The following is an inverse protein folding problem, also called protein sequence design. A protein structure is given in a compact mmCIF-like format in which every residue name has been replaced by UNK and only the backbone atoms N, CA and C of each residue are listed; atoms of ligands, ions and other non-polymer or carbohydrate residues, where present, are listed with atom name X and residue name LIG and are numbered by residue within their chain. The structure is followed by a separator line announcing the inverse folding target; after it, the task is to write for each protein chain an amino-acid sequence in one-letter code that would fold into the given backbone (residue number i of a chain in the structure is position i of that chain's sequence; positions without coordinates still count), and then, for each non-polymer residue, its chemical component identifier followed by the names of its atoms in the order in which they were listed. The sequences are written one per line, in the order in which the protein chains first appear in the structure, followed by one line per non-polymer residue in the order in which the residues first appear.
data_IF_371516928345
#
_entry.id   IF_371516928345
#
_cell.length_a   1.000
_cell.length_b   1.000
_cell.length_c   1.000
_cell.angle_alpha   90.00
_cell.angle_beta   90.00
_cell.angle_gamma   90.00
#
_symmetry.space_group_name_H-M   'P 1'
#
loop_
_entity.id
_entity.type
_entity.pdbx_description
1 polymer ?
#
# COMPACT_ATOMS: atom_id res chain seq x y z
N UNK A 1 6.72 -25.60 21.60
CA UNK A 1 5.69 -24.36 21.50
C UNK A 1 5.98 -23.02 20.49
N UNK A 2 7.04 -22.99 20.12
CA UNK A 2 7.12 -21.77 18.88
C UNK A 2 6.53 -22.23 17.59
N UNK A 3 6.68 -23.31 17.26
CA UNK A 3 6.30 -23.81 15.61
C UNK A 3 5.24 -24.04 15.84
N UNK A 4 4.00 -24.20 16.71
CA UNK A 4 2.98 -24.09 16.61
C UNK A 4 2.17 -22.57 16.35
N UNK A 5 2.99 -21.92 17.07
CA UNK A 5 2.45 -20.41 17.05
C UNK A 5 2.62 -20.03 15.70
N UNK A 6 3.68 -20.20 15.15
CA UNK A 6 4.32 -20.01 14.17
C UNK A 6 3.51 -20.49 12.73
N UNK A 7 3.01 -21.50 12.77
CA UNK A 7 1.90 -22.45 11.90
C UNK A 7 0.70 -21.48 12.05
N UNK A 8 0.33 -21.13 13.26
CA UNK A 8 -1.17 -20.57 13.47
C UNK A 8 -1.30 -19.05 12.81
N UNK A 9 0.17 -18.49 12.81
CA UNK A 9 0.19 -16.86 12.52
C UNK A 9 -0.08 -17.07 11.06
N UNK A 10 1.23 -18.16 9.56
CA UNK A 10 0.81 -17.84 8.66
C UNK A 10 -0.14 -18.19 7.83
N UNK A 11 -1.08 -19.47 8.84
CA UNK A 11 -2.37 -19.72 8.43
C UNK A 11 -3.22 -18.64 8.61
N UNK A 12 -3.36 -17.74 9.50
CA UNK A 12 -4.28 -16.67 9.47
C UNK A 12 -3.40 -14.98 8.42
N UNK A 13 -2.58 -15.02 8.00
CA UNK A 13 -2.04 -14.56 7.41
C UNK A 13 -2.77 -14.90 5.86
N UNK A 14 -2.38 -16.02 5.53
CA UNK A 14 -3.31 -16.55 4.54
C UNK A 14 -4.78 -16.54 4.06
N UNK A 15 -5.27 -16.62 5.60
CA UNK A 15 -7.33 -16.35 5.54
C UNK A 15 -7.22 -15.52 5.04
N UNK A 16 -6.94 -13.83 5.82
CA UNK A 16 -6.41 -12.62 5.56
C UNK A 16 -6.45 -12.01 4.35
N UNK A 17 -5.21 -12.84 3.54
CA UNK A 17 -4.68 -12.18 2.36
C UNK A 17 -6.04 -12.95 0.83
N UNK A 18 -6.36 -14.21 1.74
CA UNK A 18 -7.45 -14.63 0.35
C UNK A 18 -8.97 -13.69 0.78
N UNK A 19 -9.16 -13.16 1.84
CA UNK A 19 -10.01 -12.47 2.17
C UNK A 19 -10.23 -11.27 1.42
N UNK A 20 -8.27 -10.95 1.23
CA UNK A 20 -8.43 -9.55 0.72
C UNK A 20 -8.57 -9.37 -0.68
N UNK A 21 -7.48 -10.50 -1.78
CA UNK A 21 -8.08 -11.17 -2.51
C UNK A 21 -8.87 -10.92 -3.78
N UNK A 22 -10.36 -11.94 -2.56
CA UNK A 22 -11.62 -12.05 -2.57
C UNK A 22 -12.23 -10.26 -2.96
N UNK A 23 -11.75 -9.51 -2.27
CA UNK A 23 -12.66 -8.10 -1.82
C UNK A 23 -11.77 -7.21 -3.31
N UNK A 24 -10.59 -7.42 -3.35
CA UNK A 24 -10.24 -6.65 -4.31
C UNK A 24 -10.68 -6.91 -6.02
N UNK A 25 -11.05 -8.15 -6.09
CA UNK A 25 -11.99 -8.92 -7.52
C UNK A 25 -13.04 -8.54 -7.18
N UNK A 26 -13.25 -8.25 -6.06
CA UNK A 26 -14.71 -7.69 -6.14
C UNK A 26 -15.23 -5.76 -6.22
N UNK A 27 -14.14 -5.33 -5.97
CA UNK A 27 -13.80 -3.76 -6.11
C UNK A 27 -13.71 -3.94 -7.62
N UNK A 28 -13.05 -4.62 -8.00
CA UNK A 28 -12.84 -4.55 -9.69
C UNK A 28 -13.78 -4.57 -10.48
N UNK A 29 -14.55 -5.53 -10.11
CA UNK A 29 -15.88 -5.41 -10.76
C UNK A 29 -16.86 -4.53 -10.93
N UNK A 30 -17.29 -3.69 -9.22
CA UNK A 30 -17.64 -2.92 -9.09
C UNK A 30 -17.89 -1.59 -9.62
N UNK A 31 -16.42 -0.88 -9.24
CA UNK A 31 -15.96 0.25 -9.99
C UNK A 31 -14.62 0.52 -10.60
N UNK A 32 -14.74 -0.40 -11.78
CA UNK A 32 -13.59 -0.21 -12.95
C UNK A 32 -13.28 1.19 -13.31
N UNK A 33 -14.13 2.26 -13.59
CA UNK A 33 -14.18 3.79 -13.16
C UNK A 33 -13.11 4.05 -12.76
N UNK A 34 -12.98 4.05 -11.77
CA UNK A 34 -11.61 4.21 -10.55
C UNK A 34 -10.56 3.28 -10.69
N UNK A 35 -10.56 2.50 -11.71
CA UNK A 35 -9.36 1.53 -11.65
C UNK A 35 -8.70 1.99 -13.08
N UNK A 36 -9.86 2.29 -13.57
CA UNK A 36 -9.12 2.78 -15.77
C UNK A 36 -8.44 4.20 -14.88
N UNK A 37 -9.14 5.22 -13.74
CA UNK A 37 -8.62 6.32 -14.10
C UNK A 37 -7.25 6.39 -13.33
N UNK A 38 -7.28 5.23 -12.08
CA UNK A 38 -5.85 5.55 -11.39
C UNK A 38 -4.46 4.78 -12.66
N UNK A 39 -4.99 3.53 -13.41
CA UNK A 39 -4.37 3.26 -14.39
C UNK A 39 -4.31 4.06 -15.07
N UNK A 40 -4.60 5.30 -15.70
CA UNK A 40 -4.27 6.38 -16.26
C UNK A 40 -3.52 7.57 -15.83
N UNK A 41 -3.43 7.32 -14.62
CA UNK A 41 -2.60 8.49 -13.98
C UNK A 41 -1.01 7.84 -13.45
N UNK A 42 -1.20 6.37 -13.60
CA UNK A 42 0.48 6.00 -12.97
C UNK A 42 1.04 6.00 -14.55
N UNK A 43 0.35 6.50 -15.75
CA UNK A 43 1.09 6.61 -16.88
C UNK A 43 1.27 7.93 -17.22
N UNK A 44 1.13 8.80 -16.13
CA UNK A 44 1.52 10.56 -16.11
C UNK A 44 2.49 10.62 -15.35
N UNK A 45 2.58 10.26 -13.94
CA UNK A 45 3.83 10.91 -12.98
C UNK A 45 3.27 10.00 -11.90
N UNK A 46 4.48 9.98 -10.94
CA UNK A 46 4.83 9.41 -10.29
C UNK A 46 3.59 9.22 -8.64
N UNK A 47 3.31 10.69 -8.66
CA UNK A 47 1.97 11.08 -7.81
C UNK A 47 0.95 10.03 -8.31
N UNK A 48 0.54 9.69 -9.36
CA UNK A 48 -0.70 8.72 -10.06
C UNK A 48 0.11 6.98 -9.85
N UNK A 49 1.16 6.94 -9.81
CA UNK A 49 1.97 5.82 -9.23
C UNK A 49 1.49 4.59 -8.68
N UNK A 50 2.09 6.01 -7.54
CA UNK A 50 2.11 5.30 -6.18
C UNK A 50 0.96 4.71 -6.00
N UNK A 51 -0.35 5.51 -5.69
CA UNK A 51 -1.51 5.02 -5.77
C UNK A 51 -2.17 3.79 -6.08
N UNK A 52 -1.77 3.65 -7.68
CA UNK A 52 -1.80 2.35 -8.73
C UNK A 52 -1.49 1.12 -7.83
N UNK A 53 -0.09 1.12 -8.02
CA UNK A 53 0.53 0.27 -6.64
C UNK A 53 -0.26 -0.35 -5.91
N UNK A 54 -0.66 0.48 -4.94
CA UNK A 54 -0.99 -0.01 -3.64
C UNK A 54 -2.75 0.26 -3.62
N UNK A 55 -3.50 0.06 -4.58
CA UNK A 55 -4.53 0.57 -4.86
C UNK A 55 -5.26 0.03 -6.20
N UNK A 56 -4.43 -0.41 -7.30
CA UNK A 56 -4.65 -0.10 -8.75
C UNK A 56 -4.72 -1.67 -9.04
N UNK A 57 -4.42 -1.98 -10.31
CA UNK A 57 -4.44 -3.44 -11.00
C UNK A 57 -3.07 -3.92 -10.75
N UNK A 58 -1.86 -3.15 -10.40
CA UNK A 58 -0.76 -3.84 -10.14
C UNK A 58 -0.81 -3.98 -8.75
N UNK A 59 -1.53 -3.55 -8.11
CA UNK A 59 -1.55 -4.25 -6.24
C UNK A 59 -2.90 -5.35 -6.20
N UNK A 60 -3.86 -5.12 -7.66
CA UNK A 60 -4.86 -6.54 -7.27
C UNK A 60 -3.27 -8.11 -8.05
N UNK A 61 -2.35 -7.58 -8.92
CA UNK A 61 -1.69 -8.53 -9.05
C UNK A 61 -1.11 -8.89 -8.10
N UNK A 62 -0.02 -7.70 -7.72
CA UNK A 62 0.61 -8.14 -6.33
C UNK A 62 0.10 -9.11 -5.35
N UNK A 63 -1.00 -8.56 -5.03
CA UNK A 63 -1.91 -9.24 -3.85
C UNK A 63 -1.88 -11.03 -4.34
N UNK A 64 -2.40 -11.46 -5.36
CA UNK A 64 -2.88 -12.61 -6.41
C UNK A 64 -1.17 -13.52 -6.38
N UNK A 65 -0.21 -12.46 -6.31
CA UNK A 65 1.37 -13.40 -6.47
C UNK A 65 2.04 -13.90 -5.03
N UNK A 66 1.12 -12.59 -4.04
CA UNK A 66 1.74 -12.84 -2.66
C UNK A 66 0.84 -14.18 -1.83
N UNK A 67 -0.51 -14.19 -2.41
CA UNK A 67 -1.31 -15.20 -1.90
C UNK A 67 -0.73 -17.01 -2.38
N UNK A 68 0.11 -17.14 -3.18
CA UNK A 68 0.14 -18.00 -3.94
C UNK A 68 1.34 -18.61 -3.45
N UNK A 69 2.25 -17.43 -2.75
CA UNK A 69 3.76 -17.39 -2.56
C UNK A 69 4.51 -17.30 -1.24
N UNK A 70 3.20 -17.29 -0.47
CA UNK A 70 3.86 -17.09 0.90
C UNK A 70 3.85 -17.87 1.94
N UNK A 71 3.74 -18.81 1.71
CA UNK A 71 4.27 -20.38 2.21
C UNK A 71 5.83 -20.69 2.20
N UNK A 72 5.85 -20.30 0.83
CA UNK A 72 7.25 -20.53 0.22
C UNK A 72 8.58 -19.27 0.44
N UNK A 73 8.13 -18.26 0.37
CA UNK A 73 8.97 -17.64 0.99
C UNK A 73 8.37 -16.22 1.95
N UNK A 74 8.27 -16.71 3.19
CA UNK A 74 7.82 -16.65 4.49
C UNK A 74 8.70 -15.32 4.79
N UNK A 75 10.34 -15.72 4.91
CA UNK A 75 11.70 -15.05 5.41
C UNK A 75 12.05 -13.84 4.77
N UNK A 76 11.63 -13.79 2.96
CA UNK A 76 11.60 -12.62 2.45
C UNK A 76 10.46 -11.83 2.49
N UNK A 77 9.21 -12.03 3.01
CA UNK A 77 8.19 -11.12 3.31
C UNK A 77 8.25 -10.80 4.34
N UNK A 78 8.93 -11.60 5.93
CA UNK A 78 8.74 -10.89 6.88
C UNK A 78 10.42 -9.92 6.98
N UNK A 79 11.15 -10.35 5.88
CA UNK A 79 12.36 -9.22 6.10
C UNK A 79 11.37 -7.94 5.34
N UNK A 80 11.14 -7.91 3.85
CA UNK A 80 10.89 -6.71 3.56
C UNK A 80 9.51 -5.53 4.31
N UNK A 81 8.50 -6.61 5.53
CA UNK A 81 8.08 -5.82 6.49
C UNK A 81 8.55 -5.23 7.57
N UNK A 82 10.07 -5.76 7.80
CA UNK A 82 10.61 -5.14 8.62
C UNK A 82 11.63 -4.10 7.92
N UNK A 83 11.59 -3.92 7.07
CA UNK A 83 12.42 -3.07 6.15
C UNK A 83 11.47 -1.70 5.86
N UNK A 84 10.65 -2.18 5.39
CA UNK A 84 9.01 -1.00 5.74
C UNK A 84 9.17 -0.18 7.07
N UNK A 85 9.13 -1.09 7.70
CA UNK A 85 9.17 -0.71 9.69
C UNK A 85 10.21 0.07 9.66
N UNK A 86 11.47 -0.37 9.15
CA UNK A 86 12.50 0.49 9.45
C UNK A 86 12.61 1.79 9.01
N UNK A 87 12.08 1.54 7.46
CA UNK A 87 11.78 3.01 6.51
C UNK A 87 10.84 4.19 7.18
N UNK A 88 9.88 3.42 7.63
CA UNK A 88 8.51 4.31 8.08
C UNK A 88 8.49 5.43 9.21
N UNK A 89 9.15 4.54 10.03
CA UNK A 89 9.72 4.70 11.89
C UNK A 89 10.65 5.61 12.40
N UNK A 90 10.79 6.85 12.26
CA UNK A 90 11.77 7.92 12.29
C UNK A 90 11.45 9.08 13.40
N UNK A 91 12.09 9.20 14.70
CA UNK A 91 11.75 10.79 14.69
C UNK A 91 11.95 11.69 13.72
N UNK A 92 13.01 11.82 12.99
CA UNK A 92 13.15 12.79 11.83
C UNK A 92 11.82 12.81 10.64
N UNK A 93 11.55 13.88 10.47
CA UNK A 93 10.33 14.41 9.51
C UNK A 93 9.37 13.83 9.85
N UNK A 94 8.93 13.12 11.68
CA UNK A 94 7.51 12.88 12.23
C UNK A 94 6.74 13.89 12.26
N UNK A 95 5.81 14.17 11.54
CA UNK A 95 4.78 15.02 11.62
C UNK A 95 3.00 14.16 12.71
N UNK A 96 2.91 14.91 13.93
CA UNK A 96 1.52 14.47 14.70
C UNK A 96 0.91 15.72 15.02
N UNK A 97 -0.53 14.82 14.23
CA UNK A 97 -1.55 16.22 14.59
C UNK A 97 -2.70 15.50 15.81
N UNK A 98 -2.84 16.33 16.70
CA UNK A 98 -3.56 16.29 17.60
C UNK A 98 -5.19 17.06 17.44
N UNK A 99 -6.23 16.17 17.95
CA UNK A 99 -7.60 17.29 17.95
C UNK A 99 -8.26 16.56 19.09
N UNK A 100 -8.50 17.68 20.83
CA UNK A 100 -8.71 17.12 21.43
C UNK A 100 -9.28 18.76 21.95
N UNK A 101 -10.13 18.26 22.88
CA UNK A 101 -10.61 19.27 24.07
C UNK A 101 -9.49 19.93 24.72
N UNK A 102 -9.27 20.98 25.18
CA UNK A 102 -8.57 21.74 26.15
C UNK A 102 -7.69 21.01 26.89
N UNK A 103 -8.84 20.23 27.97
CA UNK A 103 -7.95 19.06 29.31
C UNK A 103 -7.29 18.22 28.97
N UNK A 104 -8.01 17.61 27.82
CA UNK A 104 -7.48 15.95 27.09
C UNK A 104 -6.33 16.10 26.24
N UNK A 105 -6.16 17.75 25.84
CA UNK A 105 -5.10 18.23 24.62
C UNK A 105 -3.32 18.43 25.90
N UNK A 106 -4.03 18.78 27.21
CA UNK A 106 -3.26 18.70 27.76
C UNK A 106 -2.82 17.46 28.89
N UNK A 107 -3.36 16.53 28.70
CA UNK A 107 -3.40 15.39 28.94
C UNK A 107 -2.46 14.04 28.42
N UNK A 108 -2.86 14.88 26.76
CA UNK A 108 -2.06 13.91 25.45
C UNK A 108 -0.79 14.64 25.25
N UNK A 109 -0.57 15.65 25.24
CA UNK A 109 1.17 16.40 25.65
C UNK A 109 2.28 15.36 26.20
N UNK A 110 1.76 15.26 27.46
CA UNK A 110 2.45 14.91 28.81
C UNK A 110 3.12 12.89 28.19
N UNK A 111 2.37 12.50 27.41
CA UNK A 111 2.39 11.46 26.89
C UNK A 111 3.39 11.36 25.60
N UNK A 112 3.10 12.39 24.74
CA UNK A 112 3.99 12.81 23.51
C UNK A 112 5.67 12.70 23.42
N UNK A 113 6.19 13.52 24.44
CA UNK A 113 7.71 14.02 24.57
C UNK A 113 7.69 12.06 24.67
N UNK A 114 7.15 11.23 25.42
CA UNK A 114 8.13 10.29 25.82
C UNK A 114 7.44 9.00 24.31
N UNK A 115 6.49 9.41 23.87
CA UNK A 115 6.27 8.34 22.65
C UNK A 115 7.06 9.33 21.99
N UNK A 116 7.51 10.08 20.93
CA UNK A 116 8.82 10.59 20.63
C UNK A 116 10.02 10.39 20.81
N UNK A 117 10.31 9.97 21.99
CA UNK A 117 11.54 9.56 22.78
C UNK A 117 11.58 8.52 22.43
N UNK A 118 10.94 7.49 22.33
CA UNK A 118 10.70 5.74 21.88
C UNK A 118 10.87 5.45 20.60
N UNK A 119 10.92 6.57 19.52
CA UNK A 119 10.98 6.60 18.05
C UNK A 119 12.53 6.57 17.33
N UNK A 120 12.83 5.93 16.66
CA UNK A 120 14.53 5.64 15.83
C UNK A 120 14.63 7.11 15.67
N UNK A 121 16.07 7.75 15.73
CA UNK A 121 16.63 8.63 15.36
C UNK A 121 17.25 8.07 13.52
N UNK A 122 16.86 7.83 13.04
CA UNK A 122 16.86 7.73 11.73
C UNK A 122 16.86 7.86 10.82
N UNK A 123 18.10 8.75 10.17
CA UNK A 123 17.38 9.67 8.85
C UNK A 123 16.90 9.20 7.50
N UNK A 124 15.95 9.11 7.32
CA UNK A 124 15.32 8.63 6.07
C UNK A 124 16.76 8.93 5.13
N UNK A 125 16.40 7.38 4.34
CA UNK A 125 17.94 7.30 3.39
C UNK A 125 17.20 8.89 2.17
N UNK A 126 17.95 9.48 1.59
CA UNK A 126 17.79 10.38 0.35
C UNK A 126 17.07 9.44 -0.68
N UNK A 127 15.76 9.65 -1.00
CA UNK A 127 15.10 8.59 -1.83
C UNK A 127 15.76 9.17 -3.34
N UNK A 128 16.15 8.03 -3.87
CA UNK A 128 16.19 8.04 -5.35
C UNK A 128 15.02 8.56 -5.77
N UNK A 129 14.74 9.60 -6.63
CA UNK A 129 13.37 10.47 -7.27
C UNK A 129 13.23 8.94 -7.99
N UNK A 130 12.17 8.28 -7.83
CA UNK A 130 11.33 7.50 -8.39
C UNK A 130 10.91 7.44 -9.95
N UNK A 131 11.71 7.16 -10.66
CA UNK A 131 11.72 7.05 -12.41
C UNK A 131 10.68 5.85 -12.79
N UNK A 132 10.15 5.27 -12.13
CA UNK A 132 8.89 4.28 -12.74
C UNK A 132 7.62 4.53 -12.57
N UNK A 133 7.03 5.37 -14.68
CA UNK A 133 6.40 5.18 -15.10
C UNK A 133 5.67 3.89 -15.63
N UNK A 134 4.16 3.50 -15.33
CA UNK A 134 3.41 2.59 -16.33
C UNK A 134 3.37 2.98 -18.02
N UNK A 135 3.76 2.21 -18.69
CA UNK A 135 4.24 2.88 -20.43
C UNK A 135 3.06 3.40 -20.81
N UNK A 136 3.28 4.45 -21.57
CA UNK A 136 2.37 5.30 -21.94
C UNK A 136 1.31 4.38 -23.33
N UNK A 137 0.61 3.01 -23.14
CA UNK A 137 0.00 2.63 -23.97
C UNK A 137 -1.44 2.59 -23.97
N UNK A 138 -2.43 2.37 -24.76
CA UNK A 138 -3.78 1.70 -24.86
C UNK A 138 -3.59 0.60 -24.16
N UNK A 139 -4.76 0.59 -22.73
CA UNK A 139 -4.81 -1.26 -22.28
C UNK A 139 -6.14 -0.92 -22.32
N UNK A 140 -6.43 -2.44 -22.56
CA UNK A 140 -8.05 -2.97 -22.51
C UNK A 140 -7.57 -4.05 -20.81
N UNK A 141 -8.50 -4.31 -20.11
CA UNK A 141 -8.26 -4.94 -19.12
C UNK A 141 -9.82 -5.55 -18.91
N UNK A 142 -9.37 -6.85 -19.18
CA UNK A 142 -10.82 -7.98 -18.73
C UNK A 142 -11.00 -8.66 -18.24
N UNK A 143 -12.72 -8.32 -17.07
CA UNK A 143 -13.42 -8.68 -16.26
C UNK A 143 -14.46 -9.43 -16.78
N UNK A 144 -14.68 -10.44 -15.96
CA UNK A 144 -16.43 -11.04 -15.91
C UNK A 144 -17.10 -9.87 -15.71
N UNK A 145 -17.71 -8.91 -16.22
CA UNK A 145 -18.61 -7.61 -16.14
C UNK A 145 -20.01 -7.60 -16.67
N UNK A 146 -21.21 -7.18 -16.50
CA UNK A 146 -21.84 -7.07 -17.21
C UNK A 146 -21.82 -5.46 -18.30
N UNK A 147 -20.90 -4.95 -17.88
CA UNK A 147 -20.59 -3.37 -18.41
C UNK A 147 -19.03 -3.11 -18.32
N UNK A 148 -18.92 -2.25 -19.62
CA UNK A 148 -17.77 -2.13 -19.39
C UNK A 148 -17.36 -0.45 -18.80
N UNK A 149 -16.33 -0.39 -19.04
CA UNK A 149 -15.60 0.64 -18.34
C UNK A 149 -14.71 1.47 -19.23
N UNK A 150 -14.88 2.56 -19.78
CA UNK A 150 -13.84 3.36 -20.69
C UNK A 150 -13.35 4.61 -19.97
N UNK A 151 -12.21 5.15 -20.32
CA UNK A 151 -11.71 6.25 -19.59
C UNK A 151 -10.58 6.68 -20.77
N UNK A 152 -10.04 7.94 -20.84
CA UNK A 152 -9.14 8.35 -21.75
C UNK A 152 -8.61 10.13 -21.27
N UNK A 153 -7.54 10.19 -21.17
CA UNK A 153 -6.83 11.28 -21.18
C UNK A 153 -5.58 11.54 -22.25
N UNK A 154 -5.22 13.01 -22.52
CA UNK A 154 -4.57 13.08 -23.28
C UNK A 154 -3.32 14.06 -23.28
N UNK A 155 -2.59 12.95 -23.80
CA UNK A 155 -0.73 13.79 -23.75
C UNK A 155 -0.53 14.94 -23.99
N UNK A 156 -0.58 15.97 -23.21
CA UNK A 156 -0.15 17.46 -23.47
C UNK A 156 1.72 17.44 -23.14
N UNK A 157 2.16 17.50 -24.34
CA UNK A 157 3.87 17.67 -24.09
C UNK A 157 3.62 19.30 -24.21
N UNK A 158 3.69 19.96 -22.70
CA UNK A 158 3.79 20.93 -23.10
C UNK A 158 5.93 21.27 -23.31
#
# INVERSE_FOLDING_TARGET
MFFRRFSSLINNALSNLFLKAKQEESRLRGRGHGIAAARMDAKLNVAGWIPEQMGGISYFEFIQNLEMNIDEDWEGIAHSLDEIRRSLLSREGCLINVTANGKNLTNCLKYLDKFIGLLPNTRPNETDSWQSLISPSNEAIVFPTQVNYSSSKYFLRV
#
